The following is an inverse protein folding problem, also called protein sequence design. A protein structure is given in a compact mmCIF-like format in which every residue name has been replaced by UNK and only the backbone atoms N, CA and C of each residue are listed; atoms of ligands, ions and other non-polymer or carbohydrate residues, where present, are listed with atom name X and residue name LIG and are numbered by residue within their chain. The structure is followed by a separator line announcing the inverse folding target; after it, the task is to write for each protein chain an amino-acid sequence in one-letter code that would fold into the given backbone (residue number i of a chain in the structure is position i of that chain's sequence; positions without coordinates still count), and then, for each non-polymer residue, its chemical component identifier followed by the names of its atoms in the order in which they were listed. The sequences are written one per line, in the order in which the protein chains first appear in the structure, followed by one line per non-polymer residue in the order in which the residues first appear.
data_IF_423450508551
#
_entry.id   IF_423450508551
#
_cell.length_a   1.000
_cell.length_b   1.000
_cell.length_c   1.000
_cell.angle_alpha   90.00
_cell.angle_beta   90.00
_cell.angle_gamma   90.00
#
_symmetry.space_group_name_H-M   'P 1'
#
loop_
_entity.id
_entity.type
_entity.pdbx_description
1 polymer ?
#
# COMPACT_ATOMS: atom_id res chain seq x y z
N UNK A 1 17.32 0.86 2.32
CA UNK A 1 16.61 -0.39 2.55
C UNK A 1 15.83 -0.81 0.99
N UNK A 2 15.73 -2.25 0.85
CA UNK A 2 14.82 -2.83 -0.25
C UNK A 2 13.36 -2.77 0.30
N UNK A 3 12.91 -2.82 -0.52
CA UNK A 3 11.19 -3.57 -0.67
C UNK A 3 11.14 -4.41 0.44
N UNK A 4 12.25 -5.71 0.31
CA UNK A 4 11.37 -6.18 1.75
C UNK A 4 11.73 -6.14 2.99
N UNK A 5 12.57 -5.49 2.96
CA UNK A 5 13.10 -4.56 4.39
C UNK A 5 11.88 -3.45 4.88
N UNK A 6 11.48 -2.99 3.79
CA UNK A 6 9.89 -2.10 3.77
C UNK A 6 8.66 -2.74 4.28
N UNK A 7 8.57 -3.94 3.61
CA UNK A 7 7.04 -4.83 4.25
C UNK A 7 7.35 -4.92 5.97
N UNK A 8 8.68 -5.65 6.05
CA UNK A 8 8.86 -6.07 7.67
C UNK A 8 8.40 -4.79 8.36
N UNK A 9 9.36 -3.52 8.11
CA UNK A 9 9.01 -2.53 9.20
C UNK A 9 7.40 -2.16 9.26
N UNK A 10 6.48 -2.20 8.17
CA UNK A 10 4.96 -1.90 7.67
C UNK A 10 4.17 -3.28 8.85
N UNK A 11 4.92 -4.60 8.40
CA UNK A 11 4.25 -5.74 9.47
C UNK A 11 4.77 -5.54 10.97
N UNK A 12 5.69 -5.02 11.22
CA UNK A 12 5.97 -5.35 12.47
C UNK A 12 5.59 -4.12 13.06
N UNK A 13 4.96 -2.99 12.38
CA UNK A 13 4.21 -1.76 13.04
C UNK A 13 2.72 -2.07 13.47
N UNK A 14 2.22 -2.69 12.63
CA UNK A 14 1.13 -3.65 12.56
C UNK A 14 0.58 -4.50 13.82
N UNK A 15 2.00 -5.85 14.10
CA UNK A 15 2.06 -5.97 15.31
C UNK A 15 1.73 -5.54 16.30
N UNK A 16 0.85 -6.05 16.61
CA UNK A 16 -0.18 -5.43 18.27
C UNK A 16 -0.68 -3.77 18.13
N UNK A 17 -1.15 -3.39 17.09
CA UNK A 17 -1.74 -2.25 16.86
C UNK A 17 -3.46 -2.45 17.16
N UNK A 18 -4.17 -1.75 17.64
CA UNK A 18 -5.34 -1.50 17.34
C UNK A 18 -6.33 -1.25 16.64
N UNK A 19 -5.81 -0.08 15.70
CA UNK A 19 -6.30 -0.10 14.40
C UNK A 19 -5.06 1.34 13.49
N UNK A 20 -5.77 1.40 12.44
CA UNK A 20 -4.83 2.03 11.08
C UNK A 20 -3.97 2.87 12.20
N UNK A 21 -4.35 4.10 12.85
CA UNK A 21 -3.73 5.80 12.94
C UNK A 21 -2.11 4.81 13.98
N UNK A 22 -2.88 4.27 14.86
CA UNK A 22 -1.57 2.84 15.71
C UNK A 22 -0.71 2.69 14.71
N UNK A 23 -1.26 1.79 13.64
CA UNK A 23 -0.25 1.51 12.88
C UNK A 23 1.07 2.70 12.09
N UNK A 24 0.17 3.56 12.04
CA UNK A 24 1.23 4.61 11.09
C UNK A 24 1.82 5.61 11.75
N UNK A 25 1.62 5.38 13.27
CA UNK A 25 2.24 6.22 14.70
C UNK A 25 3.89 5.19 14.86
N UNK A 26 3.50 4.13 14.72
CA UNK A 26 4.61 3.15 15.14
C UNK A 26 5.39 3.05 14.10
N UNK A 27 5.24 2.86 12.69
CA UNK A 27 5.66 3.43 11.73
C UNK A 27 6.79 4.55 11.30
N UNK A 28 6.14 5.39 11.51
CA UNK A 28 6.54 6.90 12.15
C UNK A 28 7.85 6.97 12.86
N UNK A 29 7.48 6.16 14.15
CA UNK A 29 8.51 6.18 15.13
C UNK A 29 9.74 5.54 14.73
N UNK A 30 9.50 4.09 14.13
CA UNK A 30 10.67 3.06 13.85
C UNK A 30 11.48 3.89 12.14
N UNK A 31 10.89 4.55 11.59
CA UNK A 31 11.23 5.32 10.33
C UNK A 31 12.04 6.40 10.97
N UNK A 32 11.26 7.31 11.89
CA UNK A 32 12.01 8.30 12.67
C UNK A 32 13.25 7.80 13.60
N UNK A 33 13.62 6.73 13.12
CA UNK A 33 14.76 5.93 14.57
C UNK A 33 15.72 5.73 13.42
N UNK A 34 15.69 5.41 12.54
CA UNK A 34 16.77 4.99 11.25
C UNK A 34 17.56 6.06 10.45
N UNK A 35 18.66 6.09 10.72
CA UNK A 35 19.58 6.70 9.58
C UNK A 35 19.21 7.63 8.10
N UNK A 36 19.51 9.13 7.99
CA UNK A 36 19.14 9.31 6.98
C UNK A 36 19.15 8.88 5.98
N UNK A 37 19.85 8.00 5.07
CA UNK A 37 19.82 7.57 4.75
C UNK A 37 19.14 6.04 4.21
N UNK A 38 18.45 5.52 5.35
CA UNK A 38 17.51 4.72 5.61
C UNK A 38 16.14 5.07 5.39
N UNK A 39 16.00 6.21 5.70
CA UNK A 39 14.49 7.13 5.80
C UNK A 39 14.53 7.18 3.92
N UNK A 40 14.96 7.81 3.66
CA UNK A 40 15.47 8.33 1.97
C UNK A 40 15.09 6.76 0.99
N UNK A 41 15.95 5.56 1.41
CA UNK A 41 15.54 4.38 1.24
C UNK A 41 13.93 3.95 1.53
N UNK A 42 13.13 4.01 2.41
CA UNK A 42 12.03 3.43 2.66
C UNK A 42 11.10 5.08 2.25
N UNK A 43 11.13 5.62 2.05
CA UNK A 43 10.84 6.96 0.80
C UNK A 43 10.15 6.35 -0.78
N UNK A 44 11.86 5.66 -0.83
CA UNK A 44 11.70 5.47 -2.39
C UNK A 44 11.24 4.33 -2.59
N UNK A 45 11.38 2.87 -1.53
CA UNK A 45 10.55 1.89 -1.63
C UNK A 45 9.10 1.92 -1.08
N UNK A 46 8.40 2.57 -0.67
CA UNK A 46 7.54 3.33 -0.64
C UNK A 46 6.39 3.62 -1.91
N UNK A 47 7.45 4.90 -2.59
CA UNK A 47 7.23 5.51 -4.41
C UNK A 47 7.02 4.16 -5.21
N UNK A 48 7.90 3.01 -4.73
CA UNK A 48 8.00 1.94 -6.04
C UNK A 48 7.49 0.93 -5.90
N UNK A 49 6.15 1.06 -4.25
CA UNK A 49 5.08 -0.18 -4.39
C UNK A 49 4.32 0.95 -4.60
N UNK A 50 3.16 2.39 -4.69
CA UNK A 50 2.47 3.42 -5.31
C UNK A 50 2.61 3.43 -6.48
N UNK A 51 3.40 3.03 -7.61
CA UNK A 51 3.54 3.35 -8.84
C UNK A 51 3.17 1.79 -9.51
N UNK A 52 3.43 0.28 -8.44
CA UNK A 52 3.44 -1.23 -8.96
C UNK A 52 1.64 -0.88 -9.10
N UNK A 53 0.93 -0.11 -7.80
CA UNK A 53 -0.65 -0.23 -7.25
C UNK A 53 -1.33 0.84 -8.14
N UNK A 54 -0.48 1.86 -9.13
CA UNK A 54 -1.51 2.74 -10.03
C UNK A 54 -2.00 2.00 -11.46
N UNK A 55 -2.81 1.12 -11.00
CA UNK A 55 -3.32 0.13 -12.07
C UNK A 55 -4.60 0.22 -12.61
N UNK A 56 -5.29 0.96 -13.89
CA UNK A 56 -6.71 1.13 -13.93
C UNK A 56 -7.74 0.15 -13.13
N UNK A 57 -7.38 -1.12 -13.08
CA UNK A 57 -8.39 -2.34 -12.32
C UNK A 57 -8.59 -1.67 -11.06
N UNK A 58 -7.67 -1.22 -10.30
CA UNK A 58 -7.79 -1.21 -8.83
C UNK A 58 -8.64 0.05 -8.28
N UNK A 59 -8.35 1.05 -9.60
CA UNK A 59 -9.18 2.53 -9.39
C UNK A 59 -10.62 2.41 -9.42
N UNK A 60 -11.15 1.40 -9.84
CA UNK A 60 -12.41 1.04 -10.27
C UNK A 60 -12.93 -0.04 -9.05
N UNK A 61 -12.01 -0.65 -8.03
CA UNK A 61 -12.02 -0.88 -6.59
C UNK A 61 -12.01 0.28 -5.43
N UNK A 62 -11.15 1.11 -6.14
CA UNK A 62 -11.43 2.45 -4.76
C UNK A 62 -12.79 3.07 -5.08
N UNK A 63 -12.81 3.17 -6.50
CA UNK A 63 -14.31 3.79 -6.59
C UNK A 63 -15.44 3.23 -6.19
N UNK A 64 -15.10 1.70 -6.00
CA UNK A 64 -16.61 1.23 -5.15
C UNK A 64 -16.76 1.12 -3.94
N UNK A 65 -15.38 1.15 -2.84
CA UNK A 65 -15.23 1.14 -1.67
C UNK A 65 -15.73 2.61 -1.08
N UNK A 66 -15.02 3.89 -1.80
CA UNK A 66 -15.03 5.21 -1.16
C UNK A 66 -16.83 5.64 -1.78
N UNK A 67 -17.61 5.09 -2.75
CA UNK A 67 -18.71 5.82 -3.40
C UNK A 67 -18.02 6.48 -3.92
N UNK A 68 -17.08 7.26 -4.65
CA UNK A 68 -16.53 8.06 -6.30
C UNK A 68 -14.94 7.68 -5.59
N UNK A 69 -14.32 8.49 -6.61
CA UNK A 69 -12.91 8.27 -6.72
C UNK A 69 -12.22 9.48 -7.43
N UNK A 70 -11.47 10.59 -6.23
CA UNK A 70 -10.90 11.21 -6.93
C UNK A 70 -9.18 10.76 -7.23
N UNK A 71 -8.59 11.40 -7.73
CA UNK A 71 -7.28 10.93 -7.80
C UNK A 71 -6.13 10.99 -6.52
N UNK A 72 -6.66 12.00 -5.66
CA UNK A 72 -6.54 12.05 -4.46
C UNK A 72 -6.92 11.28 -3.31
N UNK A 73 -8.38 10.49 -3.52
CA UNK A 73 -8.82 9.44 -3.16
C UNK A 73 -8.28 8.11 -3.26
N UNK A 74 -7.68 7.75 -4.51
CA UNK A 74 -7.10 7.04 -4.85
C UNK A 74 -5.69 6.46 -4.28
N UNK A 75 -4.42 8.15 -4.49
CA UNK A 75 -3.70 7.85 -3.62
C UNK A 75 -3.81 7.77 -1.87
N UNK A 76 -4.75 8.21 -1.30
CA UNK A 76 -4.98 7.71 -0.15
C UNK A 76 -5.46 6.53 -0.31
N UNK A 77 -6.06 5.88 -0.53
CA UNK A 77 -6.48 4.33 -1.08
C UNK A 77 -5.46 3.09 -1.04
N UNK A 78 -4.20 3.65 -1.92
CA UNK A 78 -3.02 3.19 -1.84
C UNK A 78 -2.17 2.97 -1.24
N UNK A 79 -2.37 4.11 -0.12
CA UNK A 79 -1.41 4.12 0.93
C UNK A 79 -1.71 3.56 2.35
N UNK A 80 -3.25 3.32 2.07
CA UNK A 80 -3.84 2.87 3.28
C UNK A 80 -3.81 1.01 2.74
N UNK A 81 -3.66 0.42 1.46
CA UNK A 81 -3.45 -0.83 1.22
C UNK A 81 -2.38 -1.07 1.42
N UNK A 82 -1.15 -0.32 1.68
CA UNK A 82 0.33 -0.62 1.45
C UNK A 82 0.89 -0.26 2.98
N UNK A 83 -0.22 0.28 4.12
CA UNK A 83 -0.43 0.09 5.36
C UNK A 83 -1.19 -1.67 5.72
N UNK A 84 -1.97 -2.12 5.15
CA UNK A 84 -2.48 -3.66 5.68
C UNK A 84 -1.31 -4.54 5.29
N UNK A 85 -0.17 -4.33 4.54
CA UNK A 85 0.95 -5.44 4.58
C UNK A 85 1.18 -6.03 3.60
N UNK A 86 2.27 -6.30 3.14
CA UNK A 86 2.15 -7.35 1.94
C UNK A 86 1.62 -8.45 1.32
N UNK A 87 1.31 -9.33 2.03
CA UNK A 87 0.25 -10.42 1.63
C UNK A 87 -1.02 -9.34 1.55
N UNK A 88 -1.78 -8.78 1.48
CA UNK A 88 -3.20 -7.90 1.26
C UNK A 88 -2.88 -7.60 0.31
N UNK A 89 -1.73 -6.12 0.04
CA UNK A 89 -1.52 -5.31 -0.89
C UNK A 89 -0.94 -6.74 -2.67
N UNK A 90 -0.45 -7.32 -2.09
CA UNK A 90 0.02 -8.34 -3.18
C UNK A 90 -1.23 -9.25 -3.81
N UNK A 91 -2.19 -9.37 -3.22
CA UNK A 91 -3.64 -10.36 -3.30
C UNK A 91 -4.60 -9.11 -3.69
N UNK A 92 -4.93 -7.97 -3.26
CA UNK A 92 -5.67 -6.90 -3.81
C UNK A 92 -5.17 -6.77 -5.43
N UNK A 93 -4.02 -6.43 -5.55
CA UNK A 93 -2.67 -6.11 -6.78
C UNK A 93 -3.54 -7.23 -7.89
N UNK A 94 -3.28 -8.34 -7.10
CA UNK A 94 -3.31 -9.35 -8.04
C UNK A 94 -4.43 -9.61 -9.18
N UNK A 95 -5.43 -8.95 -7.87
CA UNK A 95 -7.31 -9.89 -8.07
C UNK A 95 -7.64 -8.61 -8.98
N UNK A 96 -6.81 -7.21 -9.04
CA UNK A 96 -7.44 -6.22 -9.99
C UNK A 96 -6.98 -6.39 -11.16
N UNK A 97 -5.84 -7.04 -10.91
CA UNK A 97 -5.25 -7.31 -12.80
C UNK A 97 -6.04 -8.27 -13.83
N UNK A 98 -6.46 -9.57 -12.78
CA UNK A 98 -7.09 -10.64 -13.11
C UNK A 98 -8.53 -10.22 -13.36
N UNK A 99 -9.19 -9.78 -12.71
CA UNK A 99 -10.62 -9.25 -13.02
C UNK A 99 -10.77 -8.26 -15.36
N UNK A 100 -9.56 -7.75 -15.65
CA UNK A 100 -9.04 -7.36 -16.79
C UNK A 100 -9.59 -8.42 -18.00
N UNK A 101 -8.97 -9.66 -17.01
CA UNK A 101 -8.89 -11.01 -18.39
C UNK A 101 -10.12 -11.61 -18.73
N UNK A 102 -11.37 -11.26 -17.53
CA UNK A 102 -12.47 -12.23 -17.85
C UNK A 102 -13.44 -11.74 -18.50
N UNK A 103 -12.99 -10.55 -19.38
CA UNK A 103 -14.09 -10.11 -20.29
C UNK A 103 -14.39 -10.00 -21.98
N UNK A 104 -13.18 -11.44 -22.29
CA UNK A 104 -12.92 -11.15 -23.86
C UNK A 104 -13.54 -12.68 -24.39
N UNK A 105 -14.67 -13.03 -23.15
CA UNK A 105 -15.58 -14.46 -24.03
C UNK A 105 -16.75 -14.59 -23.26
N UNK A 106 -17.99 -13.99 -23.96
CA UNK A 106 -19.24 -14.27 -24.52
C UNK A 106 -19.64 -13.50 -25.72
#
# INVERSE_FOLDING_TARGET
MDTTRYWQLVEDSRAGAGDEWEVADRLTDRLSALPPAEIIAAQQAFWDLMADSCRAPLWGAAYMINGGCSDDGFEYFRGRLITQGRAVFEQVVAESGASASRRATS
#
